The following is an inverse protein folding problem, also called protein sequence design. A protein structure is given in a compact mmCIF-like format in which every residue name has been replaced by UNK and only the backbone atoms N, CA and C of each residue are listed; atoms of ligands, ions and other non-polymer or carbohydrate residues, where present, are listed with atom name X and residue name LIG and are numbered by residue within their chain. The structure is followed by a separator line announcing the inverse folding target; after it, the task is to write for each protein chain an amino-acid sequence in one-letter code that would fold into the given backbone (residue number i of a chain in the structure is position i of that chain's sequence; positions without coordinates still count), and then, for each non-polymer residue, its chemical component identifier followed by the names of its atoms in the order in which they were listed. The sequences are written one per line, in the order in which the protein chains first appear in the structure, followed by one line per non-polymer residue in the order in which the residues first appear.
data_IF_882334247746
#
_entry.id   IF_882334247746
#
_cell.length_a   1.000
_cell.length_b   1.000
_cell.length_c   1.000
_cell.angle_alpha   90.00
_cell.angle_beta   90.00
_cell.angle_gamma   90.00
#
_symmetry.space_group_name_H-M   'P 1'
#
loop_
_entity.id
_entity.type
_entity.pdbx_description
1 polymer ?
#
# COMPACT_ATOMS: atom_id res chain seq x y z
N UNK A 1 -7.12 -23.55 22.87
CA UNK A 1 -7.23 -23.35 21.22
C UNK A 1 -6.05 -23.44 20.80
N UNK A 2 -4.78 -22.37 21.28
CA UNK A 2 -3.90 -22.11 20.63
C UNK A 2 -2.35 -23.01 21.17
N UNK A 3 -3.13 -23.72 22.06
CA UNK A 3 -1.47 -24.68 23.11
C UNK A 3 -2.62 -26.21 23.05
N UNK A 4 -3.43 -26.27 22.23
CA UNK A 4 -4.06 -27.84 22.04
C UNK A 4 -3.92 -28.58 21.15
N UNK A 5 -3.18 -27.88 20.21
CA UNK A 5 -3.07 -28.44 18.87
C UNK A 5 -1.87 -28.66 17.82
N UNK A 6 -1.06 -28.81 18.73
CA UNK A 6 0.63 -28.54 18.18
C UNK A 6 1.67 -28.05 18.83
N UNK A 7 2.57 -29.02 18.90
CA UNK A 7 3.74 -29.23 20.35
C UNK A 7 4.41 -27.31 20.38
N UNK A 8 5.18 -27.64 21.31
CA UNK A 8 6.09 -25.88 21.19
C UNK A 8 6.27 -25.31 19.89
N UNK A 9 6.94 -25.50 18.84
CA UNK A 9 7.42 -25.04 17.61
C UNK A 9 5.93 -24.24 16.93
N UNK A 10 4.73 -25.26 17.18
CA UNK A 10 3.67 -24.26 16.23
C UNK A 10 3.24 -23.04 17.13
N UNK A 11 3.15 -23.27 18.87
CA UNK A 11 3.34 -22.39 19.68
C UNK A 11 4.03 -21.33 19.60
N UNK A 12 5.48 -21.20 19.36
CA UNK A 12 6.30 -20.32 19.25
C UNK A 12 6.08 -20.01 18.07
N UNK A 13 5.63 -20.27 16.55
CA UNK A 13 5.36 -19.77 15.74
C UNK A 13 4.21 -18.55 15.51
N UNK A 14 3.25 -19.55 16.40
CA UNK A 14 1.80 -18.26 16.81
C UNK A 14 1.86 -17.34 17.42
N UNK A 15 2.83 -17.37 18.30
CA UNK A 15 3.38 -16.32 18.92
C UNK A 15 4.13 -15.14 18.73
N UNK A 16 5.23 -15.38 17.84
CA UNK A 16 6.02 -14.31 16.51
C UNK A 16 5.19 -13.59 15.78
N UNK A 17 4.09 -14.66 15.02
CA UNK A 17 2.98 -14.05 14.47
C UNK A 17 2.01 -12.88 15.16
N UNK A 18 1.62 -13.44 15.80
CA UNK A 18 1.04 -12.55 16.68
C UNK A 18 1.68 -11.22 17.23
N UNK A 19 2.80 -11.05 17.67
CA UNK A 19 3.40 -10.10 17.92
C UNK A 19 4.12 -9.30 16.54
N UNK A 20 4.58 -9.65 15.39
CA UNK A 20 4.39 -8.89 14.38
C UNK A 20 2.81 -8.08 14.03
N UNK A 21 1.88 -8.77 14.81
CA UNK A 21 0.45 -7.97 13.84
C UNK A 21 0.36 -7.35 15.36
N UNK A 22 0.35 -7.23 16.04
CA UNK A 22 0.14 -6.29 17.54
C UNK A 22 1.24 -5.22 17.47
N UNK A 23 2.27 -5.73 17.06
CA UNK A 23 3.52 -3.89 16.28
C UNK A 23 2.55 -2.94 16.43
N UNK A 24 1.44 -2.72 15.04
CA UNK A 24 0.95 -1.79 14.82
C UNK A 24 0.09 -1.09 16.10
N UNK A 25 -0.74 -1.66 16.46
CA UNK A 25 -2.12 -1.30 17.64
C UNK A 25 -1.05 -0.87 18.55
N UNK A 26 0.49 -0.99 19.27
CA UNK A 26 1.42 -0.14 20.02
C UNK A 26 2.24 0.60 19.32
N UNK A 27 2.11 1.03 18.17
CA UNK A 27 2.65 2.23 17.68
C UNK A 27 1.54 3.06 17.51
N UNK A 28 0.14 3.05 17.34
CA UNK A 28 -1.07 3.69 17.24
C UNK A 28 -1.25 4.51 18.72
N UNK A 29 -0.82 3.52 19.65
CA UNK A 29 -1.14 4.11 21.19
C UNK A 29 0.48 4.92 21.25
N UNK A 30 1.47 4.49 21.20
CA UNK A 30 2.54 5.01 21.29
C UNK A 30 2.72 6.66 20.65
N UNK A 31 2.55 6.68 19.45
CA UNK A 31 2.54 7.89 18.14
C UNK A 31 1.30 8.84 18.94
N UNK A 32 0.11 8.41 19.09
CA UNK A 32 -1.16 8.76 19.66
C UNK A 32 -0.93 9.84 21.06
N UNK A 33 -0.40 9.07 22.01
CA UNK A 33 0.36 9.59 23.57
C UNK A 33 1.48 10.12 23.11
N UNK A 34 2.74 10.08 22.56
CA UNK A 34 3.88 11.52 21.88
C UNK A 34 2.66 12.77 21.38
N UNK A 35 2.03 12.25 20.25
CA UNK A 35 1.12 13.96 19.46
C UNK A 35 0.58 14.48 20.94
N UNK A 36 -0.34 13.65 21.85
CA UNK A 36 -1.12 14.45 23.24
C UNK A 36 -0.18 15.01 23.98
N UNK A 37 1.27 14.53 24.40
CA UNK A 37 2.26 15.46 25.46
C UNK A 37 3.02 16.39 24.52
N UNK A 38 3.26 16.01 23.10
CA UNK A 38 4.40 16.82 22.63
C UNK A 38 3.32 18.26 21.58
N UNK A 39 1.95 17.77 21.24
CA UNK A 39 1.21 18.43 20.23
C UNK A 39 1.97 18.70 18.97
N UNK A 40 2.97 17.71 18.79
CA UNK A 40 3.27 17.47 17.19
C UNK A 40 3.26 15.73 16.91
N UNK A 41 3.32 15.05 15.43
CA UNK A 41 3.29 14.35 14.99
C UNK A 41 4.89 14.57 14.10
N UNK A 42 5.44 13.25 13.54
CA UNK A 42 6.63 13.36 12.40
C UNK A 42 5.92 14.44 11.59
N UNK A 43 7.11 15.18 11.07
CA UNK A 43 6.91 16.12 10.56
C UNK A 43 6.71 15.56 8.82
N UNK A 44 5.92 16.55 8.31
CA UNK A 44 5.69 16.19 6.33
C UNK A 44 6.89 16.71 5.80
N UNK A 45 7.92 17.05 6.49
CA UNK A 45 9.34 17.09 5.87
C UNK A 45 10.00 15.63 5.95
N UNK A 46 10.27 15.08 7.41
CA UNK A 46 10.38 14.00 7.69
C UNK A 46 10.26 12.88 6.74
N UNK A 47 8.55 12.82 6.43
CA UNK A 47 7.80 11.47 5.95
C UNK A 47 8.36 11.41 4.09
N UNK A 48 8.45 13.08 3.76
CA UNK A 48 8.91 13.56 2.68
C UNK A 48 10.34 13.00 2.31
N UNK A 49 11.30 13.31 3.28
CA UNK A 49 12.72 12.70 3.28
C UNK A 49 13.29 10.91 3.36
N UNK A 50 11.93 10.40 3.92
CA UNK A 50 12.24 8.98 4.24
C UNK A 50 11.39 8.30 3.08
N UNK A 51 10.77 9.31 1.92
CA UNK A 51 10.30 8.67 0.86
C UNK A 51 11.67 8.98 -0.55
N UNK A 52 11.96 9.65 -0.74
CA UNK A 52 13.09 9.95 -0.67
C UNK A 52 14.11 9.01 -0.92
N UNK A 53 14.48 9.00 0.31
CA UNK A 53 15.69 7.98 0.72
C UNK A 53 15.65 6.76 0.30
N UNK A 54 13.88 5.69 -0.21
CA UNK A 54 13.73 4.62 -0.25
C UNK A 54 14.17 4.59 -1.78
N UNK A 55 13.41 5.72 -2.29
CA UNK A 55 13.54 5.54 -3.24
C UNK A 55 14.66 6.05 -4.17
N UNK A 56 15.54 6.82 -3.37
CA UNK A 56 16.88 7.54 -3.81
C UNK A 56 17.97 5.72 -3.54
N UNK A 57 18.00 4.88 -2.68
CA UNK A 57 18.43 4.10 -2.21
C UNK A 57 18.17 2.82 -3.63
N UNK A 58 17.17 2.59 -4.40
CA UNK A 58 16.78 1.88 -5.56
C UNK A 58 17.65 1.99 -6.63
N UNK A 59 17.78 3.65 -6.90
CA UNK A 59 18.24 3.82 -8.06
C UNK A 59 19.86 4.37 -7.58
N UNK A 60 19.95 4.35 -6.62
CA UNK A 60 21.44 4.35 -6.62
C UNK A 60 22.07 2.52 -6.83
N UNK A 61 21.38 1.95 -5.98
CA UNK A 61 21.72 0.39 -6.00
C UNK A 61 21.61 -0.14 -7.53
N UNK A 62 20.60 0.54 -8.29
CA UNK A 62 20.66 0.08 -9.79
C UNK A 62 22.07 0.91 -10.47
N UNK A 63 22.69 1.83 -10.55
CA UNK A 63 23.10 2.30 -10.97
C UNK A 63 24.67 2.15 -10.46
N UNK A 64 24.65 1.20 -9.53
CA UNK A 64 25.92 0.71 -9.40
C UNK A 64 26.21 -0.73 -9.25
N UNK A 65 25.07 -0.93 -10.28
CA UNK A 65 24.51 -2.87 -10.38
C UNK A 65 24.36 -3.32 -9.29
N UNK A 66 24.22 -3.41 -7.93
CA UNK A 66 24.25 -4.26 -6.65
C UNK A 66 22.79 -4.47 -6.26
N UNK A 67 21.56 -3.50 -6.97
CA UNK A 67 20.23 -4.15 -6.98
C UNK A 67 19.98 -5.54 -7.05
N UNK A 68 19.08 -6.07 -6.14
CA UNK A 68 18.32 -7.38 -6.46
C UNK A 68 17.67 -7.49 -7.31
N UNK A 69 16.86 -8.35 -7.75
CA UNK A 69 16.09 -8.27 -8.72
C UNK A 69 14.46 -8.74 -7.66
N UNK A 70 13.48 -7.82 -8.33
CA UNK A 70 12.25 -7.62 -7.38
C UNK A 70 11.46 -9.27 -7.44
N UNK A 71 11.58 -9.42 -8.88
CA UNK A 71 10.55 -11.26 -8.55
C UNK A 71 11.97 -12.30 -9.36
N UNK A 72 12.46 -12.81 -8.43
CA UNK A 72 13.62 -13.87 -8.61
C UNK A 72 13.85 -14.02 -9.69
N UNK A 73 12.43 -15.51 -10.00
CA UNK A 73 12.33 -16.36 -10.63
C UNK A 73 11.75 -15.98 -12.23
N UNK A 74 11.30 -14.31 -12.54
CA UNK A 74 11.41 -14.08 -13.67
C UNK A 74 12.04 -12.93 -14.25
N UNK A 75 12.97 -12.32 -13.33
CA UNK A 75 13.81 -11.48 -13.49
C UNK A 75 13.83 -10.03 -13.56
N UNK A 76 12.41 -10.09 -13.48
CA UNK A 76 11.94 -8.54 -13.85
C UNK A 76 12.22 -7.66 -12.60
N UNK A 77 12.49 -6.48 -12.78
CA UNK A 77 12.03 -5.07 -11.41
C UNK A 77 13.47 -5.46 -10.66
N UNK A 78 13.97 -4.09 -9.94
CA UNK A 78 14.76 -3.87 -9.12
C UNK A 78 14.35 -3.57 -7.60
N UNK A 79 14.68 -3.89 -6.97
CA UNK A 79 14.43 -3.89 -5.54
C UNK A 79 15.47 -2.99 -4.41
N UNK A 80 16.21 -2.50 -5.12
CA UNK A 80 17.70 -1.88 -4.50
C UNK A 80 18.25 -2.81 -3.38
N UNK A 81 18.79 -2.74 -2.44
CA UNK A 81 19.08 -3.42 -1.32
C UNK A 81 17.66 -4.12 -0.70
N UNK A 82 16.70 -3.37 -0.62
CA UNK A 82 16.01 -4.39 0.28
C UNK A 82 15.25 -5.62 0.47
N UNK A 83 14.67 -6.05 1.42
CA UNK A 83 14.11 -7.81 1.24
C UNK A 83 13.17 -8.04 0.58
N UNK A 84 12.01 -7.53 0.38
CA UNK A 84 11.40 -7.39 -0.01
C UNK A 84 10.54 -6.28 -0.84
N UNK A 85 10.56 -6.66 -2.01
CA UNK A 85 9.77 -5.72 -3.52
C UNK A 85 8.53 -5.14 -2.80
N UNK A 86 7.87 -6.23 -2.33
CA UNK A 86 6.42 -5.41 -2.11
C UNK A 86 5.82 -4.69 -0.57
N UNK A 87 6.70 -4.45 -0.03
CA UNK A 87 6.97 -4.08 1.00
C UNK A 87 7.60 -2.64 1.14
N UNK A 88 8.99 -2.15 0.52
CA UNK A 88 9.31 -1.28 -0.55
C UNK A 88 8.45 -0.60 -1.25
N UNK A 89 8.03 -1.41 -2.26
CA UNK A 89 6.59 -0.65 -3.08
C UNK A 89 5.37 0.04 -2.47
N UNK A 90 5.47 -0.46 -1.16
CA UNK A 90 4.29 -0.23 0.14
C UNK A 90 4.19 1.30 0.76
N UNK A 91 5.62 0.96 1.11
CA UNK A 91 6.28 2.22 1.92
C UNK A 91 6.64 3.58 0.91
N UNK A 92 7.33 3.35 -0.26
CA UNK A 92 7.51 4.59 -1.57
C UNK A 92 5.61 4.98 -1.61
N UNK A 93 4.78 4.10 -2.35
CA UNK A 93 3.34 4.23 -2.36
C UNK A 93 2.80 5.51 -1.77
N UNK A 94 2.93 5.24 -0.13
CA UNK A 94 2.54 5.79 1.35
C UNK A 94 3.11 7.08 1.03
N UNK A 95 4.38 7.26 1.02
CA UNK A 95 5.22 8.07 1.23
C UNK A 95 5.55 9.17 -0.42
N UNK A 96 4.91 8.23 -1.58
CA UNK A 96 4.98 9.42 -2.52
C UNK A 96 4.14 10.37 -2.44
N UNK A 97 2.90 10.74 -2.49
CA UNK A 97 1.99 11.93 -2.26
C UNK A 97 2.50 13.13 -1.33
N UNK A 98 3.12 12.78 -0.07
CA UNK A 98 3.39 13.56 0.70
C UNK A 98 4.52 14.12 0.22
N UNK A 99 5.43 13.48 -0.34
CA UNK A 99 7.08 13.65 -0.84
C UNK A 99 6.77 14.90 -2.14
N UNK A 100 6.14 14.46 -3.03
CA UNK A 100 5.59 14.93 -4.20
C UNK A 100 4.88 16.67 -3.86
N UNK A 101 4.16 16.92 -3.25
CA UNK A 101 3.37 17.69 -2.08
C UNK A 101 4.96 18.55 -1.55
N UNK A 102 5.31 18.11 -0.34
CA UNK A 102 6.51 18.76 -0.12
C UNK A 102 7.58 19.38 -1.31
N UNK A 103 7.91 18.61 -1.96
CA UNK A 103 8.82 19.60 -3.50
C UNK A 103 8.09 20.34 -3.75
N UNK A 104 6.91 20.25 -4.54
CA UNK A 104 5.93 21.17 -4.55
C UNK A 104 5.81 22.85 -3.70
N UNK A 105 5.86 22.24 -2.49
CA UNK A 105 5.67 23.54 -1.75
C UNK A 105 6.84 24.41 -1.52
N UNK A 106 8.42 23.54 -1.82
CA UNK A 106 9.64 24.26 -1.73
C UNK A 106 10.61 24.77 -3.39
N UNK A 107 9.74 24.70 -4.35
CA UNK A 107 9.93 25.34 -5.51
C UNK A 107 10.06 26.43 -5.33
N UNK A 108 9.08 27.76 -4.71
CA UNK A 108 8.85 29.10 -4.72
C UNK A 108 10.04 29.21 -3.67
N UNK A 109 10.85 28.63 -2.83
CA UNK A 109 11.98 28.85 -2.33
C UNK A 109 12.88 29.01 -2.44
N UNK A 110 13.28 28.38 -4.18
CA UNK A 110 14.71 28.31 -4.83
C UNK A 110 14.89 29.68 -5.67
N UNK A 111 15.90 30.09 -5.27
CA UNK A 111 16.61 31.63 -5.34
C UNK A 111 18.46 30.68 -5.98
N UNK A 112 19.01 31.95 -6.45
CA UNK A 112 20.43 31.71 -6.95
C UNK A 112 21.12 30.98 -5.66
N UNK A 113 20.92 31.54 -4.75
CA UNK A 113 21.49 30.74 -3.15
C UNK A 113 21.37 29.86 -3.07
N UNK A 114 20.10 29.40 -3.19
CA UNK A 114 19.18 28.20 -2.87
C UNK A 114 19.54 27.08 -3.97
N UNK A 115 19.70 27.28 -5.16
CA UNK A 115 19.50 26.42 -6.16
C UNK A 115 19.67 24.81 -5.74
N UNK A 116 20.37 24.50 -4.79
CA UNK A 116 20.90 23.27 -4.77
C UNK A 116 19.72 22.49 -4.35
N UNK A 117 18.40 23.33 -3.40
CA UNK A 117 17.17 22.41 -3.20
C UNK A 117 16.82 22.34 -4.69
N UNK A 118 16.50 23.15 -5.66
CA UNK A 118 16.50 22.55 -6.78
C UNK A 118 16.74 21.17 -7.49
N UNK A 119 18.07 21.41 -7.19
CA UNK A 119 19.06 19.82 -7.51
C UNK A 119 18.19 18.63 -6.85
N UNK A 120 17.96 18.78 -5.43
CA UNK A 120 17.64 17.72 -4.52
C UNK A 120 16.33 17.37 -4.74
N UNK A 121 15.35 18.34 -5.36
CA UNK A 121 14.33 18.38 -5.99
C UNK A 121 14.07 17.18 -7.35
N UNK A 122 14.97 17.44 -8.07
CA UNK A 122 14.87 17.11 -9.75
C UNK A 122 15.35 15.51 -9.24
N UNK A 123 16.27 15.65 -8.23
CA UNK A 123 16.52 13.97 -7.96
C UNK A 123 15.79 13.23 -7.25
N UNK A 124 14.85 13.80 -6.11
CA UNK A 124 13.74 13.10 -5.60
C UNK A 124 12.76 12.49 -6.48
N UNK A 125 12.48 13.27 -7.47
CA UNK A 125 11.39 13.46 -8.51
C UNK A 125 12.31 12.22 -9.19
N UNK A 126 13.08 12.19 -9.79
CA UNK A 126 13.91 10.97 -10.67
C UNK A 126 13.84 9.65 -10.04
N UNK A 127 14.58 9.73 -9.03
CA UNK A 127 14.44 8.80 -7.61
C UNK A 127 12.83 7.97 -7.59
N UNK A 128 11.87 8.78 -7.57
CA UNK A 128 10.74 8.17 -7.69
C UNK A 128 9.87 7.58 -8.36
N UNK A 129 10.11 8.71 -10.03
CA UNK A 129 9.98 7.95 -11.00
C UNK A 129 10.31 7.17 -11.31
N UNK A 130 11.82 6.63 -11.27
CA UNK A 130 12.76 4.98 -11.06
C UNK A 130 12.29 4.42 -10.64
N UNK A 131 11.49 4.41 -9.33
CA UNK A 131 11.86 3.52 -8.78
C UNK A 131 9.59 3.20 -8.99
N UNK A 132 8.91 3.76 -9.18
CA UNK A 132 7.92 3.45 -9.09
C UNK A 132 7.60 2.68 -10.56
N UNK A 133 8.23 3.24 -11.76
CA UNK A 133 8.42 1.95 -13.08
C UNK A 133 9.29 0.92 -12.99
N UNK A 134 10.87 1.09 -12.40
CA UNK A 134 11.63 0.01 -12.58
C UNK A 134 11.67 -0.96 -10.76
N UNK A 135 10.68 -1.03 -9.81
CA UNK A 135 11.03 -2.13 -8.82
C UNK A 135 9.59 -2.76 -9.55
N UNK A 136 8.94 -2.78 -10.52
CA UNK A 136 7.82 -3.55 -11.84
C UNK A 136 6.54 -3.64 -10.97
N UNK A 137 6.53 -3.23 -9.72
CA UNK A 137 5.22 -3.66 -9.25
C UNK A 137 3.53 -2.71 -9.17
N UNK A 138 2.76 -3.04 -9.85
CA UNK A 138 1.48 -2.39 -10.30
C UNK A 138 0.94 -1.36 -9.17
N UNK A 139 1.13 -1.43 -7.87
CA UNK A 139 0.61 -0.68 -7.20
C UNK A 139 1.22 0.45 -6.60
N UNK A 140 2.96 0.59 -6.43
CA UNK A 140 3.29 1.69 -6.93
C UNK A 140 3.60 2.81 -7.81
N UNK A 141 3.33 1.77 -8.77
CA UNK A 141 3.57 2.69 -10.10
C UNK A 141 1.60 3.34 -10.00
N UNK A 142 1.02 2.54 -10.40
CA UNK A 142 -0.79 2.96 -10.34
C UNK A 142 -0.86 3.96 -9.73
N UNK A 143 -0.65 4.35 -7.57
CA UNK A 143 -0.89 5.23 -7.30
C UNK A 143 -0.27 6.54 -7.33
N UNK A 144 1.19 6.35 -7.42
CA UNK A 144 2.61 7.48 -7.96
C UNK A 144 1.74 7.81 -9.15
N UNK A 145 1.17 7.46 -10.25
CA UNK A 145 0.81 8.10 -11.49
C UNK A 145 -0.08 9.16 -10.94
N UNK A 146 -1.22 8.40 -10.29
CA UNK A 146 -2.79 8.92 -10.47
C UNK A 146 -2.34 10.12 -8.86
N UNK A 147 -1.65 10.24 -8.43
CA UNK A 147 -1.82 11.05 -7.87
C UNK A 147 -0.19 12.23 -8.18
N UNK A 148 0.67 11.56 -8.91
CA UNK A 148 0.86 12.71 -10.34
C UNK A 148 0.41 13.19 -10.78
N UNK A 149 -1.25 13.08 -11.59
CA UNK A 149 -1.55 13.46 -12.32
C UNK A 149 -3.00 14.32 -12.07
N UNK A 150 -3.51 13.88 -10.48
CA UNK A 150 -3.99 14.75 -9.33
C UNK A 150 -3.99 15.98 -9.22
N UNK A 151 -1.77 16.13 -8.94
CA UNK A 151 -1.52 17.08 -8.27
C UNK A 151 -0.77 17.89 -9.69
N UNK A 152 -0.98 17.41 -10.93
CA UNK A 152 -1.47 18.24 -12.54
C UNK A 152 -2.27 18.76 -12.46
N UNK A 153 -3.59 18.51 -12.03
CA UNK A 153 -4.98 19.33 -12.31
C UNK A 153 -4.80 20.30 -11.21
N UNK A 154 -4.66 19.60 -10.01
CA UNK A 154 -4.92 20.86 -9.05
C UNK A 154 -3.92 21.96 -9.41
N UNK A 155 -2.93 21.96 -9.95
CA UNK A 155 -1.54 22.86 -10.00
C UNK A 155 -2.29 23.59 -10.83
N UNK A 156 -2.68 23.02 -11.99
CA UNK A 156 -3.12 23.33 -13.30
C UNK A 156 -4.59 24.72 -12.64
N UNK A 157 -5.65 23.91 -12.60
CA UNK A 157 -6.53 24.58 -11.72
C UNK A 157 -6.25 26.10 -10.88
N UNK A 158 -5.35 25.67 -9.67
CA UNK A 158 -4.64 27.24 -9.14
C UNK A 158 -3.83 27.85 -9.95
N UNK A 159 -3.16 27.80 -10.93
CA UNK A 159 -2.57 28.57 -11.75
C UNK A 159 -3.00 29.10 -12.43
N UNK A 160 -4.75 28.70 -13.04
CA UNK A 160 -5.82 29.56 -13.91
C UNK A 160 -6.09 30.84 -12.81
N UNK A 161 -6.79 29.89 -11.44
CA UNK A 161 -7.45 30.82 -10.19
C UNK A 161 -6.47 32.08 -10.30
N UNK A 162 -5.22 31.83 -9.78
CA UNK A 162 -4.65 32.83 -8.65
C UNK A 162 -3.49 33.58 -9.94
N UNK A 163 -3.33 32.60 -11.23
CA UNK A 163 -2.23 33.30 -12.30
C UNK A 163 -1.27 33.75 -11.41
N UNK A 164 -0.61 33.13 -10.41
CA UNK A 164 0.68 33.37 -9.72
C UNK A 164 1.85 32.67 -10.35
N UNK A 165 2.41 33.25 -10.02
CA UNK A 165 4.10 32.67 -10.78
C UNK A 165 4.54 31.53 -10.18
N UNK A 166 4.20 31.33 -9.30
CA UNK A 166 4.95 30.09 -8.29
C UNK A 166 3.71 29.41 -8.20
N UNK A 167 2.30 29.40 -9.08
CA UNK A 167 1.39 28.40 -8.65
C UNK A 167 1.78 27.67 -10.60
N UNK A 168 2.24 28.95 -11.59
CA UNK A 168 2.79 28.27 -12.93
C UNK A 168 3.55 27.30 -13.15
N UNK A 169 4.77 27.72 -11.59
CA UNK A 169 6.16 26.46 -12.05
C UNK A 169 5.51 25.35 -11.01
N UNK A 170 4.76 25.32 -10.34
CA UNK A 170 4.19 24.29 -9.63
C UNK A 170 3.38 23.29 -10.76
N UNK A 171 2.84 23.55 -11.34
CA UNK A 171 2.17 23.57 -12.69
C UNK A 171 3.29 22.83 -13.66
N UNK A 172 4.29 23.83 -13.99
CA UNK A 172 5.14 22.93 -15.03
C UNK A 172 5.52 21.94 -14.31
N UNK A 173 6.46 21.76 -13.43
CA UNK A 173 7.36 20.53 -12.65
C UNK A 173 6.09 19.75 -12.60
N UNK A 174 4.88 19.66 -11.67
CA UNK A 174 4.04 18.86 -12.16
C UNK A 174 3.78 17.52 -13.29
N UNK A 175 3.62 18.82 -14.62
CA UNK A 175 3.43 18.57 -15.93
C UNK A 175 4.57 17.51 -16.48
N UNK A 176 6.04 18.19 -16.02
CA UNK A 176 7.22 17.08 -16.16
C UNK A 176 7.23 16.00 -15.14
N UNK A 177 6.52 15.76 -14.60
CA UNK A 177 6.55 14.40 -13.83
C UNK A 177 5.61 13.72 -14.38
N UNK A 178 4.59 14.18 -14.97
CA UNK A 178 3.54 13.33 -15.59
C UNK A 178 4.28 12.91 -16.57
N UNK A 179 4.99 13.76 -17.69
CA UNK A 179 5.64 13.26 -18.96
C UNK A 179 6.40 12.22 -18.48
N UNK A 180 7.51 12.62 -17.21
CA UNK A 180 8.66 11.73 -16.99
C UNK A 180 8.01 10.20 -16.30
N UNK A 181 7.12 10.11 -15.91
CA UNK A 181 6.29 8.55 -15.45
C UNK A 181 6.18 8.38 -16.80
N UNK A 182 5.02 8.35 -17.76
CA UNK A 182 5.06 7.82 -19.16
C UNK A 182 6.29 7.22 -19.91
N UNK A 183 6.93 8.42 -20.16
CA UNK A 183 8.19 8.24 -21.03
C UNK A 183 9.30 6.99 -20.43
N UNK A 184 9.09 6.75 -18.62
CA UNK A 184 10.27 5.82 -18.27
C UNK A 184 9.49 4.29 -18.36
N UNK A 185 7.75 4.63 -17.98
CA UNK A 185 7.09 3.45 -18.39
C UNK A 185 7.30 2.62 -19.55
N UNK A 186 7.54 3.47 -20.95
CA UNK A 186 7.84 2.94 -22.26
C UNK A 186 9.09 1.83 -22.23
N UNK A 187 9.99 2.62 -21.26
CA UNK A 187 11.00 1.00 -21.07
C UNK A 187 11.41 0.67 -19.73
N UNK A 188 9.88 0.00 -19.11
CA UNK A 188 9.99 0.12 -17.92
C UNK A 188 10.19 -1.78 -17.66
N UNK A 189 10.66 -2.42 -16.97
CA UNK A 189 10.99 -3.74 -16.55
C UNK A 189 9.18 -4.03 -16.25
N UNK A 190 8.44 -2.93 -15.11
CA UNK A 190 7.01 -3.41 -15.65
C UNK A 190 6.04 -3.66 -16.71
N UNK A 191 6.72 -2.74 -17.85
CA UNK A 191 5.59 -2.89 -18.94
C UNK A 191 5.47 -4.16 -20.03
N UNK A 192 7.16 -4.78 -19.33
CA UNK A 192 7.86 -6.12 -19.49
C UNK A 192 6.78 -7.65 -18.86
N UNK A 193 6.74 -7.59 -17.26
CA UNK A 193 6.18 -7.82 -16.54
C UNK A 193 4.84 -8.05 -16.63
N UNK A 194 3.90 -6.88 -17.23
CA UNK A 194 2.83 -6.72 -17.27
C UNK A 194 2.15 -7.55 -19.01
N UNK A 195 2.82 -7.06 -19.87
CA UNK A 195 2.78 -8.12 -21.18
C UNK A 195 2.82 -9.92 -20.92
N UNK A 196 4.15 -10.32 -20.16
CA UNK A 196 4.49 -11.61 -20.18
C UNK A 196 3.05 -12.45 -18.88
N UNK A 197 2.79 -11.94 -17.89
CA UNK A 197 1.44 -11.94 -17.23
C UNK A 197 0.57 -12.67 -18.19
N UNK A 198 -0.02 -11.69 -19.39
CA UNK A 198 -0.96 -11.67 -20.09
C UNK A 198 -1.11 -13.47 -20.94
N UNK A 199 0.52 -13.62 -21.35
CA UNK A 199 0.82 -14.78 -21.75
C UNK A 199 0.90 -15.82 -20.83
N UNK A 200 2.01 -15.96 -19.86
CA UNK A 200 1.90 -17.15 -18.96
C UNK A 200 0.68 -17.10 -18.34
N UNK A 201 -0.65 -16.65 -18.50
CA UNK A 201 -1.96 -16.87 -17.94
C UNK A 201 -2.79 -17.06 -18.53
N UNK A 202 -2.49 -17.10 -19.70
CA UNK A 202 -3.47 -17.63 -21.02
C UNK A 202 -2.84 -18.57 -20.92
N UNK A 203 -1.71 -19.62 -20.96
CA UNK A 203 -1.53 -21.01 -21.05
C UNK A 203 -1.21 -22.08 -20.06
N UNK A 204 -1.06 -21.18 -18.51
CA UNK A 204 -1.50 -21.57 -17.67
C UNK A 204 -2.47 -22.08 -16.27
N UNK A 205 -3.44 -22.04 -17.30
CA UNK A 205 -4.57 -21.38 -16.68
C UNK A 205 -5.93 -22.59 -15.90
N UNK A 206 -5.11 -23.81 -16.44
CA UNK A 206 -6.22 -24.55 -15.66
C UNK A 206 -5.75 -25.74 -14.53
N UNK A 207 -4.22 -26.35 -15.23
CA UNK A 207 -4.05 -27.63 -13.93
C UNK A 207 -2.81 -26.83 -12.88
N UNK A 208 -2.27 -25.94 -13.10
CA UNK A 208 -1.34 -25.36 -12.08
C UNK A 208 -2.02 -24.78 -10.70
N UNK A 209 -3.67 -24.32 -10.82
CA UNK A 209 -4.41 -23.98 -9.60
C UNK A 209 -4.93 -24.91 -9.22
N UNK A 210 -5.37 -25.80 -9.71
CA UNK A 210 -5.98 -27.30 -9.40
C UNK A 210 -4.96 -28.08 -8.39
N UNK A 211 -3.52 -28.04 -9.10
CA UNK A 211 -2.77 -28.61 -8.08
C UNK A 211 -2.19 -27.82 -6.81
N UNK A 212 -1.90 -26.55 -7.15
CA UNK A 212 -1.37 -25.63 -6.28
C UNK A 212 -2.44 -25.42 -5.32
N UNK A 213 -3.90 -25.82 -5.22
CA UNK A 213 -4.72 -25.53 -4.50
C UNK A 213 -5.35 -27.14 -3.53
N UNK A 214 -4.66 -27.95 -4.46
CA UNK A 214 -4.80 -29.35 -3.32
C UNK A 214 -6.16 -29.93 -3.71
N UNK A 215 -7.10 -29.88 -5.24
CA UNK A 215 -7.99 -29.72 -5.19
C UNK A 215 -8.46 -30.63 -6.06
N UNK A 216 -7.52 -31.74 -6.35
CA UNK A 216 -7.89 -33.16 -6.81
C UNK A 216 -8.09 -33.91 -5.25
N UNK A 217 -8.07 -33.62 -4.35
CA UNK A 217 -8.31 -34.72 -3.24
C UNK A 217 -9.70 -34.28 -2.45
N UNK A 218 -10.07 -33.59 -2.75
CA UNK A 218 -11.82 -33.14 -2.11
C UNK A 218 -12.54 -32.20 -3.09
N UNK A 219 -13.12 -32.96 -3.75
CA UNK A 219 -14.13 -32.53 -4.80
C UNK A 219 -15.27 -32.65 -3.70
N UNK A 220 -15.40 -32.17 -2.56
CA UNK A 220 -16.79 -31.51 -1.88
C UNK A 220 -16.55 -30.15 -1.25
N UNK A 221 -17.58 -29.37 -2.09
CA UNK A 221 -18.64 -28.97 -1.07
C UNK A 221 -17.95 -27.23 -0.93
N UNK A 222 -16.46 -26.96 -0.91
CA UNK A 222 -17.06 -25.33 0.10
C UNK A 222 -16.24 -24.53 -0.93
N UNK A 223 -15.66 -24.62 -2.21
CA UNK A 223 -15.43 -23.55 -2.88
C UNK A 223 -16.26 -23.37 -4.31
N UNK A 224 -17.28 -24.55 -4.57
CA UNK A 224 -17.61 -24.24 -5.35
C UNK A 224 -18.31 -23.04 -6.12
N UNK A 225 -19.45 -22.10 -5.25
CA UNK A 225 -20.03 -20.96 -5.79
C UNK A 225 -19.13 -19.72 -5.75
N UNK A 226 -17.95 -20.02 -5.60
CA UNK A 226 -16.49 -18.63 -5.28
C UNK A 226 -15.83 -19.13 -6.81
N UNK A 227 -15.92 -20.37 -7.03
CA UNK A 227 -15.28 -21.26 -8.26
C UNK A 227 -16.09 -21.06 -9.56
N UNK A 228 -17.03 -21.24 -9.21
CA UNK A 228 -18.11 -21.27 -10.45
C UNK A 228 -18.22 -19.91 -10.94
N UNK A 229 -17.95 -18.74 -9.70
CA UNK A 229 -18.25 -17.23 -10.38
C UNK A 229 -17.12 -16.74 -10.82
N UNK A 230 -15.63 -17.19 -10.21
CA UNK A 230 -14.46 -17.22 -11.35
C UNK A 230 -14.37 -17.40 -12.56
N UNK A 231 -14.81 -18.73 -12.73
CA UNK A 231 -14.59 -19.99 -14.14
C UNK A 231 -15.16 -19.29 -15.06
N UNK A 232 -16.44 -18.28 -14.48
CA UNK A 232 -16.88 -17.69 -15.57
C UNK A 232 -16.22 -16.90 -16.99
N UNK A 233 -15.91 -17.70 -17.98
CA UNK A 233 -14.52 -17.08 -18.84
C UNK A 233 -15.23 -15.41 -19.22
N UNK A 234 -14.52 -14.24 -18.72
CA UNK A 234 -14.36 -12.86 -18.85
C UNK A 234 -15.74 -12.42 -17.97
N UNK A 235 -16.24 -13.13 -17.11
CA UNK A 235 -17.00 -12.68 -15.71
C UNK A 235 -16.36 -11.14 -14.93
N UNK A 236 -16.90 -10.62 -14.62
CA UNK A 236 -16.50 -9.36 -14.07
C UNK A 236 -15.25 -9.80 -12.67
N UNK A 237 -15.97 -10.89 -11.86
CA UNK A 237 -15.15 -11.85 -11.29
C UNK A 237 -13.66 -12.09 -11.37
N UNK A 238 -13.70 -13.03 -12.69
CA UNK A 238 -12.47 -13.40 -13.61
C UNK A 238 -11.87 -12.16 -13.27
N UNK A 239 -12.07 -11.20 -14.30
CA UNK A 239 -11.51 -9.85 -14.27
C UNK A 239 -10.75 -9.42 -12.91
N UNK A 240 -11.10 -9.40 -11.90
CA UNK A 240 -11.33 -8.48 -10.14
C UNK A 240 -9.72 -9.86 -10.05
N UNK A 241 -10.14 -10.76 -10.21
CA UNK A 241 -9.33 -11.83 -9.52
C UNK A 241 -8.15 -11.54 -10.42
N UNK A 242 -8.36 -11.23 -11.12
CA UNK A 242 -7.22 -11.54 -12.17
C UNK A 242 -6.18 -9.62 -11.65
N UNK A 243 -6.80 -8.44 -11.89
CA UNK A 243 -6.44 -7.65 -11.26
C UNK A 243 -5.62 -7.73 -9.87
N UNK A 244 -6.59 -8.25 -8.86
CA UNK A 244 -5.74 -9.21 -7.46
C UNK A 244 -4.87 -10.22 -7.41
N UNK A 245 -4.27 -10.67 -8.62
CA UNK A 245 -2.99 -11.53 -8.64
C UNK A 245 -3.24 -12.87 -8.40
N UNK A 246 -4.84 -12.89 -8.67
CA UNK A 246 -5.30 -14.22 -7.93
C UNK A 246 -5.59 -14.58 -6.40
N UNK A 247 -5.56 -13.46 -6.17
CA UNK A 247 -5.67 -13.48 -4.35
C UNK A 247 -7.15 -13.70 -3.35
N UNK A 248 -7.97 -13.17 -4.66
CA UNK A 248 -8.85 -13.49 -3.65
C UNK A 248 -9.62 -15.32 -4.17
N UNK A 249 -9.19 -16.33 -5.54
CA UNK A 249 -8.93 -17.69 -5.27
C UNK A 249 -8.18 -18.24 -3.92
N UNK A 250 -6.97 -17.97 -4.21
CA UNK A 250 -6.23 -18.27 -2.82
C UNK A 250 -6.63 -18.25 -1.47
N UNK A 251 -7.40 -17.02 -1.56
CA UNK A 251 -7.88 -17.00 0.00
C UNK A 251 -8.96 -17.40 0.12
N UNK A 252 -9.95 -17.86 -0.61
CA UNK A 252 -11.34 -19.00 -0.46
C UNK A 252 -11.12 -19.96 0.13
N UNK A 253 -9.81 -20.91 0.17
CA UNK A 253 -9.83 -21.85 0.98
C UNK A 253 -9.50 -21.78 2.72
N UNK A 254 -8.83 -20.61 2.63
CA UNK A 254 -8.63 -20.66 4.37
C UNK A 254 -9.89 -19.43 4.44
N UNK A 255 -10.77 -18.72 4.21
CA UNK A 255 -12.00 -18.07 4.04
C UNK A 255 -13.07 -19.59 4.63
N UNK A 256 -13.22 -20.39 3.71
CA UNK A 256 -13.68 -21.60 4.15
C UNK A 256 -13.66 -22.26 5.23
N UNK A 257 -12.24 -22.91 5.44
CA UNK A 257 -11.67 -23.15 6.71
C UNK A 257 -12.44 -22.21 8.14
N UNK A 258 -11.99 -21.10 7.92
CA UNK A 258 -12.67 -19.57 8.80
C UNK A 258 -14.29 -20.20 9.39
N UNK A 259 -14.59 -19.79 7.95
CA UNK A 259 -16.32 -20.30 7.81
C UNK A 259 -17.13 -21.35 8.53
N UNK A 260 -16.54 -22.44 8.30
CA UNK A 260 -16.58 -24.23 8.60
C UNK A 260 -16.56 -23.98 10.11
N UNK A 261 -15.29 -23.21 11.17
CA UNK A 261 -15.10 -23.42 12.27
C UNK A 261 -16.12 -23.11 13.36
N UNK A 262 -16.36 -23.83 14.38
CA UNK A 262 -17.28 -23.48 15.40
C UNK A 262 -16.75 -21.77 15.58
N UNK A 263 -17.91 -21.81 16.85
CA UNK A 263 -18.00 -20.16 17.68
C UNK A 263 -16.87 -19.50 17.92
N UNK A 264 -16.01 -20.62 17.96
CA UNK A 264 -14.32 -19.32 18.92
C UNK A 264 -13.56 -19.49 17.79
N UNK A 265 -13.48 -20.11 16.60
CA UNK A 265 -12.99 -19.73 15.67
C UNK A 265 -13.50 -18.75 15.07
N UNK A 266 -14.54 -18.41 15.05
CA UNK A 266 -15.72 -17.20 13.98
C UNK A 266 -14.97 -16.38 15.01
N UNK A 267 -14.67 -16.04 16.75
CA UNK A 267 -14.64 -14.83 17.64
C UNK A 267 -13.26 -14.57 17.34
N UNK A 268 -12.31 -16.37 17.65
CA UNK A 268 -11.07 -15.87 17.64
C UNK A 268 -10.25 -15.98 16.61
N UNK A 269 -10.68 -16.27 15.54
CA UNK A 269 -9.89 -17.04 14.59
C UNK A 269 -8.92 -18.58 14.21
N UNK A 270 -9.39 -18.89 13.02
CA UNK A 270 -8.48 -20.39 13.35
C UNK A 270 -6.70 -19.80 13.77
N UNK A 271 -5.74 -18.88 14.00
CA UNK A 271 -4.42 -18.74 14.32
C UNK A 271 -3.63 -18.93 12.96
N UNK A 272 -2.26 -18.98 12.95
CA UNK A 272 -1.27 -19.44 11.93
C UNK A 272 -1.19 -21.07 11.78
N UNK A 273 -1.00 -21.58 13.52
CA UNK A 273 -1.06 -23.09 13.05
C UNK A 273 -1.49 -23.80 12.23
N UNK A 274 -2.92 -23.84 11.92
CA UNK A 274 -4.18 -24.25 11.33
C UNK A 274 -4.22 -23.98 9.98
N UNK A 275 -3.53 -23.32 9.88
CA UNK A 275 -3.70 -22.64 8.80
C UNK A 275 -3.70 -24.12 7.47
N UNK A 276 -4.35 -24.62 6.88
CA UNK A 276 -4.32 -25.91 6.04
C UNK A 276 -2.96 -25.70 5.07
N UNK A 277 -1.86 -26.34 5.92
CA UNK A 277 -0.66 -26.89 5.12
C UNK A 277 -1.18 -27.79 3.81
N UNK A 278 -2.25 -27.55 2.82
CA UNK A 278 -1.33 -28.57 2.15
C UNK A 278 -0.45 -28.34 1.21
N UNK A 279 -0.24 -29.88 0.98
CA UNK A 279 1.19 -30.23 1.15
C UNK A 279 2.65 -29.32 1.09
N UNK A 280 3.26 -30.00 1.67
CA UNK A 280 4.95 -29.71 2.31
C UNK A 280 5.42 -28.39 1.20
N UNK A 281 4.74 -27.93 0.48
CA UNK A 281 5.64 -27.09 -0.49
C UNK A 281 4.81 -25.56 -0.17
N UNK A 282 3.96 -25.37 -0.18
CA UNK A 282 3.78 -23.81 -0.46
C UNK A 282 2.67 -23.52 1.33
N UNK A 283 3.72 -22.69 2.02
CA UNK A 283 2.70 -21.75 3.41
C UNK A 283 1.68 -21.10 2.45
N UNK A 284 0.01 -21.16 2.30
CA UNK A 284 -0.37 -20.55 2.19
C UNK A 284 -0.37 -19.45 2.83
N UNK A 285 0.22 -18.18 2.27
CA UNK A 285 0.17 -16.87 2.77
C UNK A 285 -1.44 -16.30 2.20
N UNK A 286 -2.06 -15.79 3.12
CA UNK A 286 -3.41 -15.03 2.71
C UNK A 286 -2.64 -13.74 2.52
N UNK A 287 -2.56 -13.16 1.39
CA UNK A 287 -1.93 -12.09 0.84
C UNK A 287 -2.52 -10.41 1.22
N UNK A 288 -4.19 -10.49 1.14
CA UNK A 288 -5.18 -9.73 1.49
C UNK A 288 -5.45 -9.50 2.54
N UNK A 289 -4.92 -8.33 3.21
CA UNK A 289 -4.84 -8.21 4.90
C UNK A 289 -5.82 -8.31 5.57
N UNK A 290 -6.70 -7.52 5.22
CA UNK A 290 -8.39 -7.79 5.72
C UNK A 290 -8.52 -9.46 6.38
N UNK A 291 -8.39 -10.22 4.88
CA UNK A 291 -8.69 -11.92 4.95
C UNK A 291 -8.02 -12.25 6.10
N UNK A 292 -6.60 -11.63 6.09
CA UNK A 292 -5.68 -12.55 7.01
C UNK A 292 -6.01 -12.48 8.38
N UNK A 293 -6.22 -11.39 8.62
CA UNK A 293 -7.00 -10.60 9.90
C UNK A 293 -7.96 -11.18 10.41
N UNK A 294 -8.73 -11.12 9.76
CA UNK A 294 -10.01 -12.35 9.75
C UNK A 294 -10.04 -13.51 10.10
N UNK A 295 -9.38 -14.09 9.24
CA UNK A 295 -9.38 -15.68 9.51
C UNK A 295 -8.50 -16.27 10.33
N UNK A 296 -7.57 -15.37 11.01
CA UNK A 296 -6.22 -15.96 11.87
C UNK A 296 -6.61 -15.02 12.72
N UNK A 297 -7.48 -14.11 12.94
CA UNK A 297 -7.47 -13.55 14.62
C UNK A 297 -9.47 -13.33 14.77
N UNK A 298 -9.47 -13.27 13.81
CA UNK A 298 -11.59 -13.44 13.80
C UNK A 298 -12.24 -12.37 14.20
N UNK A 299 -13.41 -12.38 14.04
CA UNK A 299 -14.17 -11.24 14.42
C UNK A 299 -13.53 -9.90 15.65
N UNK A 300 -13.11 -10.93 16.34
CA UNK A 300 -12.74 -9.41 17.60
C UNK A 300 -11.11 -9.37 17.08
N UNK A 301 -10.58 -9.83 16.61
CA UNK A 301 -9.14 -9.70 16.59
C UNK A 301 -9.29 -8.50 15.35
N UNK A 302 -10.01 -8.86 14.09
CA UNK A 302 -10.47 -7.67 13.14
C UNK A 302 -10.89 -6.38 13.47
N UNK A 303 -12.04 -6.46 14.75
CA UNK A 303 -12.32 -5.35 15.03
C UNK A 303 -11.21 -4.17 15.72
N UNK A 304 -10.43 -5.38 16.57
CA UNK A 304 -9.54 -4.63 17.66
C UNK A 304 -8.42 -3.40 16.26
N UNK A 305 -8.08 -4.73 15.34
CA UNK A 305 -7.07 -4.06 14.72
C UNK A 305 -7.21 -2.91 13.66
N UNK A 306 -8.44 -3.21 13.16
CA UNK A 306 -9.34 -2.40 11.69
C UNK A 306 -10.00 -1.00 12.46
N UNK A 307 -10.60 -1.28 13.72
CA UNK A 307 -11.65 -0.22 13.76
C UNK A 307 -10.51 1.56 13.98
N UNK A 308 -9.54 1.53 14.95
CA UNK A 308 -8.56 2.74 14.42
C UNK A 308 -7.96 2.75 13.53
N UNK A 309 -7.68 2.40 12.26
CA UNK A 309 -7.98 3.18 10.83
C UNK A 309 -8.81 3.38 10.38
N UNK A 310 -10.19 2.69 10.16
CA UNK A 310 -11.69 2.79 9.98
C UNK A 310 -11.94 4.28 10.71
N UNK A 311 -11.54 4.40 11.51
CA UNK A 311 -11.91 5.58 12.59
C UNK A 311 -11.23 7.16 11.69
N UNK A 312 -10.22 7.20 11.65
CA UNK A 312 -9.20 8.19 11.34
C UNK A 312 -9.56 8.25 10.21
N UNK A 313 -10.10 7.40 8.74
CA UNK A 313 -10.37 7.87 7.44
C UNK A 313 -11.71 8.02 7.36
N UNK A 314 -12.58 7.40 7.88
CA UNK A 314 -14.10 7.51 8.15
C UNK A 314 -14.56 9.22 8.93
N UNK A 315 -13.93 9.80 9.49
CA UNK A 315 -13.62 10.38 10.21
C UNK A 315 -13.28 11.85 9.51
N UNK A 316 -11.74 11.54 8.94
CA UNK A 316 -10.96 12.19 7.57
C UNK A 316 -12.39 12.25 6.51
N UNK A 317 -12.78 11.07 5.77
CA UNK A 317 -13.67 11.92 5.08
C UNK A 317 -15.12 12.65 5.28
N UNK A 318 -15.59 12.32 6.32
CA UNK A 318 -16.84 12.58 6.80
C UNK A 318 -16.58 14.20 6.87
N UNK A 319 -15.61 14.65 7.17
CA UNK A 319 -15.11 15.79 7.18
C UNK A 319 -14.85 16.58 6.08
N UNK A 320 -14.07 15.79 5.45
CA UNK A 320 -13.52 16.46 3.70
C UNK A 320 -15.04 16.65 3.20
N UNK A 321 -16.50 15.88 3.28
CA UNK A 321 -17.54 15.85 2.66
C UNK A 321 -18.22 17.63 3.01
N UNK A 322 -18.11 18.33 4.68
CA UNK A 322 -18.13 19.25 5.23
C UNK A 322 -17.95 20.46 4.92
N UNK A 323 -16.61 20.29 3.93
CA UNK A 323 -15.85 21.65 3.23
C UNK A 323 -15.32 20.82 2.36
N UNK A 324 -15.76 20.35 1.32
CA UNK A 324 -15.31 19.79 0.16
C UNK A 324 -14.18 20.73 -0.80
N UNK A 325 -14.85 21.83 -1.12
CA UNK A 325 -13.90 23.14 -1.92
C UNK A 325 -13.09 23.45 -0.71
N UNK A 326 -12.95 23.92 -0.04
CA UNK A 326 -11.75 24.86 1.09
C UNK A 326 -10.86 23.45 1.38
N UNK A 327 -10.89 21.94 1.30
CA UNK A 327 -10.24 20.78 1.45
C UNK A 327 -9.48 20.52 0.07
N UNK A 328 -10.19 20.71 -0.79
CA UNK A 328 -9.65 20.51 -2.01
C UNK A 328 -8.30 21.38 -2.51
N UNK A 329 -8.33 22.72 -1.68
CA UNK A 329 -7.79 23.78 -2.18
C UNK A 329 -6.15 23.52 -1.44
N UNK A 330 -6.17 22.42 -0.42
CA UNK A 330 -4.64 21.96 0.32
C UNK A 330 -4.05 20.96 -0.16
N UNK A 331 -3.74 21.17 -0.95
CA UNK A 331 -3.10 20.21 -1.22
C UNK A 331 -2.21 19.14 -0.28
N UNK A 332 -1.67 19.79 0.76
CA UNK A 332 -1.39 19.07 2.18
C UNK A 332 -2.26 18.44 2.28
N UNK A 333 -3.12 18.54 2.61
CA UNK A 333 -4.72 17.78 3.19
C UNK A 333 -4.99 16.50 2.38
N UNK A 334 -4.97 17.06 1.16
CA UNK A 334 -5.34 16.19 -0.48
C UNK A 334 -4.42 14.89 -0.32
N UNK A 335 -2.99 15.01 0.15
CA UNK A 335 -1.70 14.26 -0.20
C UNK A 335 -1.76 13.55 1.09
N UNK A 336 -1.93 13.67 2.36
CA UNK A 336 -2.58 12.87 3.32
C UNK A 336 -3.51 11.95 3.16
N UNK A 337 -4.93 12.55 3.33
CA UNK A 337 -5.89 11.55 2.58
C UNK A 337 -5.53 10.62 1.40
N UNK A 338 -5.21 10.97 0.53
CA UNK A 338 -4.79 10.32 -0.64
C UNK A 338 -4.22 9.03 -0.24
N UNK A 339 -2.82 9.03 0.71
CA UNK A 339 -2.13 8.38 0.73
C UNK A 339 -2.81 7.31 1.93
N UNK A 340 -3.75 7.95 3.00
CA UNK A 340 -4.04 6.81 4.00
C UNK A 340 -5.04 6.06 3.13
N UNK A 341 -5.85 6.57 1.60
CA UNK A 341 -6.70 5.42 1.17
C UNK A 341 -6.09 4.98 0.59
N UNK A 342 -5.05 5.19 0.02
CA UNK A 342 -3.78 4.09 -0.68
C UNK A 342 -3.49 3.21 0.24
N UNK A 343 -3.01 3.83 1.77
CA UNK A 343 -3.01 1.86 2.13
C UNK A 343 -3.49 1.22 2.52
N UNK A 344 -5.33 1.92 2.35
CA UNK A 344 -6.33 0.80 3.14
C UNK A 344 -6.64 -0.18 1.44
N UNK A 345 -6.25 1.03 0.23
CA UNK A 345 -6.05 0.18 -0.90
C UNK A 345 -5.29 -0.89 -1.30
N UNK A 346 -3.99 -0.74 -0.70
CA UNK A 346 -3.13 -1.61 -0.95
C UNK A 346 -3.08 -2.75 0.07
N UNK A 347 -3.83 -2.56 1.31
CA UNK A 347 -4.40 -3.28 2.25
C UNK A 347 -5.04 -5.00 1.28
N UNK A 348 -5.80 -4.53 1.02
CA UNK A 348 -6.85 -4.83 0.21
C UNK A 348 -6.27 -5.63 -1.00
N UNK A 349 -5.74 -5.17 -2.24
CA UNK A 349 -5.31 -5.80 -3.18
C UNK A 349 -3.89 -6.45 -2.82
N UNK A 350 -2.76 -6.17 -2.56
CA UNK A 350 -1.55 -6.66 -2.39
C UNK A 350 -1.31 -7.22 -0.40
N UNK A 351 -2.02 -6.87 0.05
CA UNK A 351 -2.11 -6.88 1.16
C UNK A 351 -0.11 -6.67 1.82
N UNK A 352 0.74 -7.48 2.92
CA UNK A 352 1.09 -6.84 3.85
C UNK A 352 1.47 -5.29 3.96
N UNK A 353 0.39 -4.14 3.70
CA UNK A 353 0.82 -3.05 4.22
C UNK A 353 0.64 -2.81 5.85
N UNK A 354 -1.04 -3.37 6.49
CA UNK A 354 -1.14 -3.65 8.27
C UNK A 354 -0.54 -4.27 8.50
N UNK A 355 -0.44 -5.97 8.07
CA UNK A 355 -0.01 -7.04 9.07
C UNK A 355 1.55 -6.86 9.06
N UNK A 356 2.57 -5.83 8.00
CA UNK A 356 4.09 -5.66 8.01
C UNK A 356 4.49 -4.68 8.84
N UNK A 357 5.36 -5.12 10.02
CA UNK A 357 5.45 -4.36 10.63
C UNK A 357 6.77 -2.87 10.07
N UNK A 358 7.43 -3.56 9.00
CA UNK A 358 7.82 -2.48 8.27
C UNK A 358 7.45 -1.47 7.68
N UNK A 359 5.89 -1.77 7.00
CA UNK A 359 4.89 -0.87 6.32
C UNK A 359 4.27 -0.22 7.47
N UNK A 360 3.12 -0.97 8.15
CA UNK A 360 2.56 -0.33 8.92
C UNK A 360 2.63 0.87 9.86
N UNK A 361 4.08 0.87 9.97
CA UNK A 361 4.30 2.05 10.74
C UNK A 361 4.32 3.52 9.99
N UNK A 362 4.31 3.01 8.51
CA UNK A 362 4.07 5.02 7.88
C UNK A 362 2.32 4.38 7.79
N UNK A 363 1.71 3.69 7.58
CA UNK A 363 0.79 3.79 7.17
C UNK A 363 -0.19 4.33 8.62
N UNK A 364 0.30 3.97 10.15
CA UNK A 364 0.35 4.40 10.85
C UNK A 364 0.35 6.42 11.08
N UNK A 365 1.38 6.58 10.67
CA UNK A 365 1.98 7.92 10.85
C UNK A 365 1.35 9.08 9.70
N UNK A 366 0.92 7.94 8.26
CA UNK A 366 -0.28 8.64 7.31
C UNK A 366 -1.63 8.99 7.99
N UNK A 367 -2.14 8.02 8.56
CA UNK A 367 -3.07 8.04 9.18
C UNK A 367 -3.90 9.03 10.22
N UNK A 368 -2.14 9.03 11.56
CA UNK A 368 -2.59 9.90 12.22
C UNK A 368 -2.28 11.47 11.96
N UNK A 369 -1.71 11.72 10.48
CA UNK A 369 -1.34 12.86 10.33
C UNK A 369 -2.29 13.66 9.70
N UNK A 370 -3.14 12.83 8.91
CA UNK A 370 -4.36 12.73 8.55
C UNK A 370 -5.29 13.73 9.41
N UNK A 371 -5.72 12.95 10.58
CA UNK A 371 -6.57 12.91 11.59
C UNK A 371 -5.76 14.44 12.15
N UNK A 372 -4.45 14.73 12.48
CA UNK A 372 -4.33 15.82 13.07
C UNK A 372 -4.30 17.26 11.88
N UNK A 373 -4.19 17.09 10.96
CA UNK A 373 -4.62 18.30 9.65
C UNK A 373 -5.65 18.39 9.29
N UNK A 374 -7.01 17.30 9.60
CA UNK A 374 -8.39 17.34 9.46
C UNK A 374 -8.65 18.21 11.19
N UNK A 375 -8.28 17.82 12.02
CA UNK A 375 -8.57 18.45 13.36
C UNK A 375 -8.08 20.54 13.12
N UNK A 376 -6.64 20.68 12.53
CA UNK A 376 -5.97 21.74 12.01
C UNK A 376 -7.03 22.18 11.77
N UNK A 377 -7.59 21.89 10.37
CA UNK A 377 -8.32 22.33 9.37
C UNK A 377 -9.52 23.06 9.43
N UNK A 378 -9.98 22.42 10.52
CA UNK A 378 -11.74 22.56 11.82
C UNK A 378 -11.59 23.25 12.19
N UNK A 379 -10.23 24.09 12.83
CA UNK A 379 -9.92 24.90 13.98
C UNK A 379 -9.95 26.68 13.30
N UNK A 380 -9.45 25.89 12.22
CA UNK A 380 -8.80 27.30 11.23
C UNK A 380 -10.19 27.53 10.78
N UNK A 381 -10.99 26.91 10.01
CA UNK A 381 -12.40 27.32 9.27
C UNK A 381 -13.40 27.59 10.19
N UNK A 382 -13.08 27.38 12.04
CA UNK A 382 -13.90 27.73 12.95
C UNK A 382 -13.80 29.71 13.72
N UNK A 383 -12.58 29.59 13.11
CA UNK A 383 -12.19 30.86 13.74
C UNK A 383 -12.03 31.97 12.29
N UNK A 384 -12.16 31.23 11.39
CA UNK A 384 -12.83 32.26 10.01
C UNK A 384 -14.34 32.37 9.52
#
# INVERSE_FOLDING_TARGET
YMFSLGGVSLCVANVKELVKVFFAPYVIIFLYTVYRQMGYLVSTRTIAITGGIYAGVILFAYLTGTSGVSYGNSGYGFKGWFYAANEVSCVIALTAPVLIYYCLKQIPTITKKTWWKGVLIALAFIALVFSANFLATKIIFGITLIYCLAAFVWSLVRAVQTRSRDMIWRFIVSAVLVVLMALFYLSSPLRGYIDNIYVEMADKNSELVAISLGLEVQKASAGTWLRSFLDVEGSFMAKLDWLLSRRLLTSASSLQVYLDGGLLAKLLGIGYANAPSYTRSVEFMIEMDPFALLVRHGILGFALYFVPYLVSIVYAIVQFFKHPVKRLMSLKYCSYLYSALAAFGISIIAGHALVSPGVSIFVLVVALSLWVQTQEQNRALKAA
#
